data_IF_431715068513
#
_entry.id   IF_431715068513
#
_cell.length_a   1.000
_cell.length_b   1.000
_cell.length_c   1.000
_cell.angle_alpha   90.00
_cell.angle_beta   90.00
_cell.angle_gamma   90.00
#
_symmetry.space_group_name_H-M   'P 1'
#
loop_
_entity.id
_entity.type
_entity.pdbx_description
1 polymer ?
#
# COMPACT_ATOMS: atom_id res chain seq x y z
N UNK A 1 -33.86 -15.50 5.01
CA UNK A 1 -32.65 -14.86 5.91
C UNK A 1 -32.27 -14.20 4.81
N UNK A 2 -32.69 -12.92 4.55
CA UNK A 2 -32.61 -11.88 3.64
C UNK A 2 -31.26 -11.64 2.72
N UNK A 3 -31.41 -12.31 1.64
CA UNK A 3 -30.44 -12.10 0.38
C UNK A 3 -30.81 -11.08 -0.98
N UNK A 4 -32.13 -10.60 -0.89
CA UNK A 4 -32.63 -9.69 -1.63
C UNK A 4 -33.43 -9.10 -1.18
N UNK A 5 -33.08 -7.58 -2.35
CA UNK A 5 -34.16 -6.06 -1.94
C UNK A 5 -35.79 -6.80 -1.12
N UNK A 6 -36.16 -6.25 -0.74
CA UNK A 6 -37.23 -5.92 0.31
C UNK A 6 -37.52 -7.27 1.68
N UNK A 7 -35.96 -8.08 1.47
CA UNK A 7 -36.20 -9.04 2.96
C UNK A 7 -35.09 -8.65 3.58
N UNK A 8 -34.09 -7.55 3.20
CA UNK A 8 -32.96 -7.43 3.81
C UNK A 8 -32.56 -6.89 5.29
N UNK A 9 -32.98 -6.06 5.28
CA UNK A 9 -33.05 -5.16 6.92
C UNK A 9 -34.41 -4.82 7.59
N UNK A 10 -34.87 -4.31 8.60
CA UNK A 10 -35.72 -3.57 9.35
C UNK A 10 -34.75 -2.52 9.69
N UNK A 11 -35.12 -1.50 8.95
CA UNK A 11 -34.62 -0.13 9.09
C UNK A 11 -35.90 1.15 9.38
N UNK A 12 -35.93 1.39 10.48
CA UNK A 12 -36.88 3.01 10.39
C UNK A 12 -36.66 4.03 10.60
N UNK A 13 -37.43 4.82 10.05
CA UNK A 13 -37.45 6.55 10.24
C UNK A 13 -35.92 7.09 9.65
N UNK A 14 -35.03 6.26 8.51
CA UNK A 14 -34.11 7.10 7.78
C UNK A 14 -34.46 7.81 6.53
N UNK A 15 -34.39 9.02 6.17
CA UNK A 15 -34.42 10.10 4.91
C UNK A 15 -32.82 9.90 4.62
N UNK A 16 -32.92 10.01 3.05
CA UNK A 16 -31.82 9.91 2.17
C UNK A 16 -32.33 10.98 0.98
N UNK A 17 -31.76 12.00 0.71
CA UNK A 17 -31.49 12.95 -0.07
C UNK A 17 -30.69 12.82 -1.38
N UNK A 18 -31.19 12.70 -2.75
CA UNK A 18 -29.83 12.61 -4.26
C UNK A 18 -30.47 13.45 -4.88
N UNK A 19 -29.55 14.11 -5.61
CA UNK A 19 -29.57 15.16 -6.79
C UNK A 19 -29.47 13.96 -8.27
N UNK A 20 -30.08 14.49 -9.10
CA UNK A 20 -29.45 13.45 -11.09
C UNK A 20 -28.42 13.77 -10.71
N UNK A 21 -27.77 12.77 -11.67
CA UNK A 21 -26.62 12.63 -12.13
C UNK A 21 -26.34 13.37 -12.89
N UNK A 22 -27.22 14.52 -13.82
CA UNK A 22 -26.99 15.37 -14.78
C UNK A 22 -27.20 16.81 -14.13
N UNK A 23 -27.45 17.02 -12.90
CA UNK A 23 -27.23 18.06 -12.06
C UNK A 23 -25.93 17.84 -11.37
N UNK A 24 -25.06 17.30 -11.39
CA UNK A 24 -23.95 16.75 -10.43
C UNK A 24 -22.58 17.13 -11.32
N UNK A 25 -21.67 17.71 -10.98
CA UNK A 25 -20.76 17.58 -11.53
C UNK A 25 -19.59 15.72 -11.17
N UNK A 26 -19.03 15.23 -12.33
CA UNK A 26 -18.64 14.17 -12.35
C UNK A 26 -17.35 13.97 -11.07
N UNK A 27 -16.41 15.25 -11.27
CA UNK A 27 -15.34 15.35 -10.26
C UNK A 27 -15.72 16.51 -9.61
N UNK A 28 -16.13 16.66 -8.59
CA UNK A 28 -16.04 17.85 -7.25
C UNK A 28 -15.32 17.83 -6.50
N UNK A 29 -14.72 18.97 -6.26
CA UNK A 29 -13.51 19.28 -5.02
C UNK A 29 -12.20 18.34 -5.45
N UNK A 30 -12.05 18.09 -6.71
CA UNK A 30 -10.40 17.32 -6.75
C UNK A 30 -9.31 17.13 -6.07
N UNK A 31 -9.07 18.67 -6.42
CA UNK A 31 -7.72 19.61 -5.78
C UNK A 31 -7.73 19.91 -4.02
N UNK A 32 -9.06 20.45 -3.64
CA UNK A 32 -9.74 21.06 -2.46
C UNK A 32 -9.81 19.36 -1.36
N UNK A 33 -9.82 18.68 -1.98
CA UNK A 33 -11.05 17.50 -1.21
C UNK A 33 -9.99 16.17 -1.46
N UNK A 34 -10.28 16.13 -2.83
CA UNK A 34 -9.95 14.68 -3.03
C UNK A 34 -8.11 14.55 -2.61
N UNK A 35 -7.60 15.11 -3.22
CA UNK A 35 -5.96 15.08 -3.11
C UNK A 35 -5.77 15.09 -1.14
N UNK A 36 -6.04 16.02 -0.83
CA UNK A 36 -5.77 16.32 0.61
C UNK A 36 -6.40 14.69 1.41
N UNK A 37 -7.64 14.19 0.50
CA UNK A 37 -7.98 12.81 1.59
C UNK A 37 -6.99 11.72 0.88
N UNK A 38 -6.93 11.71 -0.24
CA UNK A 38 -5.60 10.68 -0.71
C UNK A 38 -4.15 10.92 0.22
N UNK A 39 -3.84 11.86 0.25
CA UNK A 39 -3.11 12.23 1.22
C UNK A 39 -2.74 11.59 3.05
N UNK A 40 -4.29 11.63 3.46
CA UNK A 40 -4.47 11.44 4.54
C UNK A 40 -4.84 10.08 4.20
N UNK A 41 -5.16 9.15 4.03
CA UNK A 41 -5.10 7.63 3.53
C UNK A 41 -3.95 7.08 3.32
N UNK A 42 -2.91 7.68 2.45
CA UNK A 42 -1.32 7.52 2.05
C UNK A 42 -1.14 7.38 3.81
N UNK A 43 -0.71 8.53 4.72
CA UNK A 43 0.10 8.60 5.73
C UNK A 43 -0.82 7.66 7.02
N UNK A 44 -1.77 7.37 6.42
CA UNK A 44 -2.51 6.72 7.73
C UNK A 44 -2.21 5.21 7.54
N UNK A 45 -1.32 4.75 6.30
CA UNK A 45 -1.50 3.16 6.06
C UNK A 45 0.41 3.37 5.61
N UNK A 46 1.12 4.10 5.31
CA UNK A 46 2.47 4.08 4.90
C UNK A 46 3.51 3.32 6.23
N UNK A 47 3.14 3.85 7.43
CA UNK A 47 3.95 3.15 8.43
C UNK A 47 3.89 1.89 9.17
N UNK A 48 2.56 1.42 8.23
CA UNK A 48 2.11 -0.29 8.19
C UNK A 48 2.55 -0.94 7.46
N UNK A 49 2.88 -0.57 6.00
CA UNK A 49 3.37 -1.02 5.41
C UNK A 49 4.56 -0.81 4.70
N UNK A 50 5.30 0.19 4.90
CA UNK A 50 6.80 0.68 4.36
C UNK A 50 7.97 -0.46 5.12
N UNK A 51 7.65 -0.41 6.38
CA UNK A 51 8.79 -0.94 7.16
C UNK A 51 8.88 -2.55 6.89
N UNK A 52 7.92 -3.28 6.70
CA UNK A 52 8.27 -4.23 6.49
C UNK A 52 9.01 -4.67 4.86
N UNK A 53 8.52 -3.73 4.06
CA UNK A 53 8.88 -4.16 2.40
C UNK A 53 10.27 -3.70 2.46
N UNK A 54 10.40 -2.72 3.30
CA UNK A 54 12.10 -1.36 3.46
C UNK A 54 13.31 -2.71 3.83
N UNK A 55 12.25 -3.43 5.08
CA UNK A 55 13.31 -4.68 5.84
C UNK A 55 13.57 -5.70 4.99
N UNK A 56 12.73 -6.15 3.71
CA UNK A 56 13.12 -7.14 3.05
C UNK A 56 13.84 -6.58 1.66
N UNK A 57 13.65 -5.27 1.53
CA UNK A 57 14.72 -4.83 0.23
C UNK A 57 15.90 -5.02 1.07
N UNK A 58 16.40 -4.11 2.11
CA UNK A 58 17.49 -4.21 2.90
C UNK A 58 18.38 -5.37 2.81
N UNK A 59 17.07 -6.57 3.28
CA UNK A 59 17.79 -7.65 3.36
C UNK A 59 18.17 -8.75 1.83
N UNK A 60 17.38 -8.42 1.04
CA UNK A 60 17.76 -9.12 -0.70
C UNK A 60 19.02 -8.20 -0.76
N UNK A 61 19.24 -6.96 -0.91
CA UNK A 61 20.44 -6.15 -1.10
C UNK A 61 21.67 -6.86 -0.80
N UNK A 62 21.56 -6.52 1.08
CA UNK A 62 22.98 -7.68 1.15
C UNK A 62 23.43 -9.05 1.48
N UNK A 63 22.04 -9.73 0.94
CA UNK A 63 22.20 -11.55 0.30
C UNK A 63 23.11 -11.39 -0.72
N UNK A 64 22.47 -10.19 -1.80
CA UNK A 64 23.15 -10.27 -2.85
C UNK A 64 24.44 -9.98 -3.16
N UNK A 65 24.76 -8.65 -2.03
CA UNK A 65 26.65 -8.43 -2.46
C UNK A 65 27.12 -9.34 -1.74
N UNK A 66 26.89 -9.83 -0.09
CA UNK A 66 27.71 -10.80 0.38
C UNK A 66 27.87 -11.99 -0.41
N UNK A 67 26.98 -12.35 -1.23
CA UNK A 67 26.81 -13.95 -2.15
C UNK A 67 27.95 -12.97 -3.04
N UNK A 68 27.67 -12.05 -3.50
CA UNK A 68 28.95 -11.95 -5.21
C UNK A 68 30.15 -11.71 -4.36
N UNK A 69 30.37 -10.97 -3.02
CA UNK A 69 31.33 -11.13 -2.52
C UNK A 69 32.37 -12.21 -2.01
N UNK A 70 31.54 -13.30 -1.57
CA UNK A 70 32.06 -14.77 -0.97
C UNK A 70 32.26 -15.58 -2.19
N UNK A 71 32.10 -15.42 -3.84
CA UNK A 71 32.46 -16.06 -4.66
C UNK A 71 33.82 -15.21 -5.39
N UNK A 72 34.31 -14.15 -5.20
CA UNK A 72 35.51 -13.57 -5.66
C UNK A 72 37.05 -14.25 -4.75
N UNK A 73 37.74 -14.67 -5.04
CA UNK A 73 38.87 -15.21 -4.45
C UNK A 73 39.77 -14.25 -3.69
N UNK A 74 40.33 -14.81 -2.42
CA UNK A 74 40.91 -13.45 -1.74
C UNK A 74 42.38 -13.95 -1.71
N UNK A 75 43.21 -13.22 -2.18
CA UNK A 75 44.73 -13.06 -2.15
C UNK A 75 45.46 -13.79 -1.00
N UNK A 76 44.91 -13.45 0.00
CA UNK A 76 45.31 -13.58 1.71
C UNK A 76 45.29 -15.80 1.60
N UNK A 77 44.20 -16.28 0.88
CA UNK A 77 44.39 -17.25 0.93
C UNK A 77 45.86 -18.67 0.04
N UNK A 78 46.39 -17.70 -0.93
CA UNK A 78 47.04 -18.48 -1.85
C UNK A 78 48.73 -17.88 -1.29
N UNK A 79 48.96 -17.16 -0.34
CA UNK A 79 49.86 -16.83 0.26
C UNK A 79 50.83 -17.56 1.07
N UNK A 80 50.18 -18.60 1.62
CA UNK A 80 51.17 -19.96 1.93
C UNK A 80 50.81 -21.41 1.38
N UNK A 81 50.66 -21.75 0.15
CA UNK A 81 50.14 -22.85 -0.85
C UNK A 81 51.96 -21.88 -1.53
N UNK A 82 53.15 -23.08 -1.16
CA UNK A 82 54.26 -23.70 -1.53
C UNK A 82 54.52 -25.00 -1.91
#
# INVERSE_FOLDING_TARGET
MGRHFGDLAKIRHVITYSLSPFEQRAFPNYFSKGIPNVWRRFTSSVFKVAPPMICMYLTYTWGNHVHSEGKRKVAADYENEE
#
